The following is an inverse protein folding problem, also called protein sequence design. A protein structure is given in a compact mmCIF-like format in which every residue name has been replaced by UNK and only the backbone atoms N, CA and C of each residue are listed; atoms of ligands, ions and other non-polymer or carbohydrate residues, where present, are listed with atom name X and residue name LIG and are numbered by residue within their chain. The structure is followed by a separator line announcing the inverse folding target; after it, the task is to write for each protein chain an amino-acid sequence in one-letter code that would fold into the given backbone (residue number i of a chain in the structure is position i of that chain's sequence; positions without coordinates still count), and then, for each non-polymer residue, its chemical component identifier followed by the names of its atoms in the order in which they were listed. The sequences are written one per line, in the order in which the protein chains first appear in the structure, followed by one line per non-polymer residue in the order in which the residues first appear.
data_IF_581046247971
#
_entry.id   IF_581046247971
#
_cell.length_a   1.000
_cell.length_b   1.000
_cell.length_c   1.000
_cell.angle_alpha   90.00
_cell.angle_beta   90.00
_cell.angle_gamma   90.00
#
_symmetry.space_group_name_H-M   'P 1'
#
loop_
_entity.id
_entity.type
_entity.pdbx_description
1 polymer ?
#
# COMPACT_ATOMS: atom_id res chain seq x y z
N UNK A 1 -14.90 4.37 -1.28
CA UNK A 1 -14.76 3.30 -1.82
C UNK A 1 -13.97 2.20 -0.82
N UNK A 2 -12.75 1.56 -0.61
CA UNK A 2 -12.03 1.14 0.23
C UNK A 2 -12.20 1.68 1.60
N UNK A 3 -11.23 2.46 1.66
CA UNK A 3 -11.32 3.11 3.13
C UNK A 3 -12.50 3.25 3.74
N UNK A 4 -14.10 3.10 2.86
CA UNK A 4 -14.98 3.42 3.58
C UNK A 4 -15.53 1.86 4.09
N UNK A 5 -15.45 0.90 3.41
CA UNK A 5 -15.29 -0.36 3.43
C UNK A 5 -14.62 -1.12 5.03
N UNK A 6 -13.35 -0.95 4.73
CA UNK A 6 -12.40 -1.24 6.12
C UNK A 6 -13.19 -0.24 7.45
N UNK A 7 -13.36 1.19 7.19
CA UNK A 7 -14.12 1.44 8.66
C UNK A 7 -15.97 1.19 8.58
N UNK A 8 -15.96 0.30 7.72
CA UNK A 8 -17.37 0.01 7.83
C UNK A 8 -17.36 -1.38 8.98
N UNK A 9 -15.91 -2.61 8.48
CA UNK A 9 -15.95 -4.10 8.96
C UNK A 9 -15.45 -3.68 10.41
N UNK A 10 -14.07 -2.48 10.87
CA UNK A 10 -14.35 -2.34 12.13
C UNK A 10 -15.39 -1.67 12.76
N UNK A 11 -16.47 -0.99 12.27
CA UNK A 11 -17.01 -0.36 13.20
C UNK A 11 -18.12 -1.43 13.83
N UNK A 12 -18.18 -2.70 12.55
CA UNK A 12 -19.55 -3.89 12.55
C UNK A 12 -18.51 -4.67 13.83
N UNK A 13 -17.43 -4.84 13.91
CA UNK A 13 -16.90 -5.79 14.75
C UNK A 13 -15.81 -5.18 16.05
N UNK A 14 -15.78 -3.52 15.68
CA UNK A 14 -15.58 -3.59 17.39
C UNK A 14 -16.51 -3.12 18.48
N UNK A 15 -15.68 -3.45 19.75
CA UNK A 15 -16.49 -3.23 20.47
C UNK A 15 -16.02 -2.35 21.59
N UNK A 16 -16.73 -1.64 21.82
CA UNK A 16 -16.32 -0.15 22.78
C UNK A 16 -15.85 -0.83 24.01
N UNK A 17 -14.98 0.32 24.30
CA UNK A 17 -14.04 0.10 25.44
C UNK A 17 -13.18 -1.00 25.42
N UNK A 18 -12.45 -1.39 24.26
CA UNK A 18 -11.97 -2.62 24.55
C UNK A 18 -10.48 -1.80 23.63
N UNK A 19 -9.20 -1.95 24.12
CA UNK A 19 -7.93 -1.39 23.43
C UNK A 19 -7.72 -2.31 22.35
N UNK A 20 -7.73 -1.31 21.19
CA UNK A 20 -7.05 -2.20 19.96
C UNK A 20 -5.40 -2.34 19.74
N UNK A 21 -4.99 -3.09 19.90
CA UNK A 21 -3.19 -3.00 19.95
C UNK A 21 -2.39 -3.39 18.51
N UNK A 22 -3.69 -3.71 17.59
CA UNK A 22 -2.69 -4.02 15.93
C UNK A 22 -4.08 -3.96 15.31
N UNK A 23 -4.40 -3.46 14.48
CA UNK A 23 -4.99 -3.95 13.21
C UNK A 23 -4.38 -3.97 12.01
N UNK A 24 -4.94 -5.10 11.37
CA UNK A 24 -4.05 -5.92 10.20
C UNK A 24 -5.31 -5.26 9.22
N UNK A 25 -5.53 -5.01 7.74
CA UNK A 25 -5.97 -4.74 6.71
C UNK A 25 -5.65 -5.61 5.64
N UNK A 26 -5.72 -6.90 4.84
CA UNK A 26 -5.06 -8.03 3.91
C UNK A 26 -5.78 -7.68 2.56
N UNK A 27 -5.37 -7.87 1.73
CA UNK A 27 -6.59 -8.28 0.32
C UNK A 27 -5.59 -9.20 -0.48
N UNK A 28 -6.48 -9.93 -0.96
CA UNK A 28 -6.39 -11.91 -1.73
C UNK A 28 -6.73 -10.99 -3.17
N UNK A 29 -6.89 -12.33 -3.43
CA UNK A 29 -7.52 -12.69 -5.25
C UNK A 29 -6.82 -11.99 -5.97
N UNK A 30 -5.50 -11.18 -6.19
CA UNK A 30 -4.79 -10.39 -7.13
C UNK A 30 -4.86 -10.74 -8.19
N UNK A 31 -5.42 -10.29 -9.36
CA UNK A 31 -5.22 -10.35 -10.84
C UNK A 31 -4.45 -9.55 -11.39
N UNK A 32 -3.82 -10.09 -12.46
CA UNK A 32 -2.99 -9.09 -13.14
C UNK A 32 -3.50 -8.07 -13.76
N UNK A 33 -3.02 -6.78 -13.72
CA UNK A 33 -3.24 -5.52 -14.60
C UNK A 33 -2.87 -5.53 -15.66
N UNK A 34 -3.93 -6.34 -16.65
CA UNK A 34 -3.74 -6.21 -18.31
C UNK A 34 -4.50 -4.88 -18.86
N UNK A 35 -5.38 -4.43 -18.44
CA UNK A 35 -6.11 -3.57 -18.74
C UNK A 35 -6.46 -2.33 -18.40
N UNK A 36 -6.55 -0.82 -18.00
CA UNK A 36 -6.93 0.35 -17.85
C UNK A 36 -8.35 0.03 -18.40
N UNK A 37 -9.63 -0.03 -16.90
CA UNK A 37 -10.63 0.19 -17.24
C UNK A 37 -10.75 1.93 -16.93
N UNK A 38 -11.19 2.87 -17.59
CA UNK A 38 -11.62 3.98 -17.18
C UNK A 38 -12.96 4.09 -16.79
N UNK A 39 -12.49 4.93 -15.63
CA UNK A 39 -14.01 5.60 -15.15
C UNK A 39 -14.95 6.87 -16.07
N UNK A 40 -16.38 6.96 -15.62
CA UNK A 40 -16.89 7.67 -16.49
C UNK A 40 -17.36 9.16 -16.35
N UNK A 41 -16.59 9.64 -15.06
CA UNK A 41 -16.81 10.95 -14.88
C UNK A 41 -14.96 11.64 -14.69
N UNK A 42 -14.12 10.69 -14.80
CA UNK A 42 -12.71 11.34 -15.42
C UNK A 42 -12.30 11.92 -16.47
N UNK A 43 -11.70 12.55 -16.88
CA UNK A 43 -10.79 12.52 -17.90
C UNK A 43 -9.81 11.12 -18.32
N UNK A 44 -10.21 10.81 -19.66
CA UNK A 44 -9.35 9.70 -19.68
C UNK A 44 -7.68 9.74 -20.13
N UNK A 45 -8.03 10.64 -20.93
CA UNK A 45 -6.28 11.28 -21.29
C UNK A 45 -5.30 11.41 -19.25
N UNK A 46 -6.08 11.98 -18.38
CA UNK A 46 -5.49 12.14 -17.29
C UNK A 46 -5.35 10.31 -16.29
N UNK A 47 -6.36 9.82 -16.70
CA UNK A 47 -6.09 8.38 -16.12
C UNK A 47 -5.04 7.88 -16.77
N UNK A 48 -4.69 7.62 -17.77
CA UNK A 48 -3.83 6.55 -18.74
C UNK A 48 -2.53 7.55 -18.08
N UNK A 49 -2.46 8.53 -17.65
CA UNK A 49 -1.54 9.19 -17.24
C UNK A 49 -1.23 8.47 -16.14
N UNK A 50 -1.86 8.71 -15.05
CA UNK A 50 -1.94 8.10 -13.62
C UNK A 50 -1.56 6.76 -13.71
N UNK A 51 -2.31 6.09 -14.29
CA UNK A 51 -1.56 4.46 -14.94
C UNK A 51 -0.46 4.31 -15.12
N UNK A 52 0.27 5.37 -15.89
CA UNK A 52 1.90 5.55 -16.46
C UNK A 52 2.34 5.58 -15.44
N UNK A 53 2.67 6.61 -14.60
CA UNK A 53 2.95 7.00 -13.59
C UNK A 53 3.10 5.84 -11.77
N UNK A 54 2.51 5.35 -12.13
CA UNK A 54 2.17 3.98 -10.96
C UNK A 54 3.04 2.87 -11.36
N UNK A 55 2.95 2.61 -12.98
CA UNK A 55 3.83 1.26 -13.73
C UNK A 55 5.28 2.24 -13.23
N UNK A 56 5.76 3.81 -14.03
CA UNK A 56 6.93 4.00 -13.59
C UNK A 56 7.33 3.77 -11.89
N UNK A 57 6.41 4.53 -10.89
CA UNK A 57 6.88 4.10 -9.13
C UNK A 57 7.33 2.69 -9.15
N UNK A 58 6.85 1.88 -9.70
CA UNK A 58 6.86 0.29 -9.12
C UNK A 58 7.77 -0.10 -9.92
N UNK A 59 8.22 0.62 -10.97
CA UNK A 59 9.37 0.08 -11.71
C UNK A 59 10.68 0.77 -11.21
N UNK A 60 10.50 2.26 -10.57
CA UNK A 60 11.81 2.37 -9.72
C UNK A 60 12.10 1.29 -8.55
N UNK A 61 11.36 1.30 -8.05
CA UNK A 61 10.61 0.72 -6.61
C UNK A 61 10.88 -1.55 -6.77
N UNK A 62 11.35 -1.74 -8.09
CA UNK A 62 11.59 -2.82 -8.21
C UNK A 62 12.99 -3.65 -8.65
N UNK A 63 14.03 -1.58 -9.30
CA UNK A 63 15.16 -2.27 -9.46
C UNK A 63 15.57 -1.49 -8.08
N UNK A 64 15.27 -0.18 -7.37
CA UNK A 64 16.13 0.13 -5.90
C UNK A 64 15.79 0.03 -5.09
N UNK A 65 14.52 -1.31 -4.91
CA UNK A 65 14.47 -1.17 -3.61
C UNK A 65 12.82 -0.06 -3.35
N UNK A 66 12.03 -0.52 -2.16
CA UNK A 66 10.68 -0.04 -1.75
C UNK A 66 11.39 1.91 -1.19
N UNK A 67 12.41 1.95 -0.16
CA UNK A 67 13.05 3.25 -0.12
C UNK A 67 13.31 4.14 -0.87
N UNK A 68 13.26 4.04 -2.53
CA UNK A 68 14.50 4.45 -3.33
C UNK A 68 13.00 5.50 -3.46
N UNK A 69 11.49 5.04 -3.49
CA UNK A 69 10.36 6.29 -3.97
C UNK A 69 9.85 6.05 -2.80
N UNK A 70 9.27 6.77 -1.56
CA UNK A 70 8.04 7.03 -0.63
C UNK A 70 7.44 8.14 -0.65
N UNK A 71 6.13 8.11 -0.57
CA UNK A 71 5.43 9.16 -0.16
C UNK A 71 5.85 10.09 1.03
N UNK A 72 6.15 11.14 0.83
CA UNK A 72 6.15 12.41 2.60
C UNK A 72 5.61 12.11 3.36
N UNK A 73 4.05 11.21 3.42
CA UNK A 73 3.35 10.40 4.45
C UNK A 73 4.01 9.35 4.91
N UNK A 74 5.15 8.96 4.71
CA UNK A 74 5.49 7.85 5.09
C UNK A 74 6.72 8.51 6.16
N UNK A 75 6.80 9.45 6.03
CA UNK A 75 7.90 10.09 7.04
C UNK A 75 7.29 10.80 8.45
N UNK A 76 6.13 10.97 8.28
CA UNK A 76 5.49 11.17 9.54
C UNK A 76 5.70 10.77 10.78
N UNK A 77 5.59 11.00 11.97
CA UNK A 77 5.45 10.32 13.46
C UNK A 77 4.52 9.13 13.44
N UNK A 78 5.05 7.98 13.54
CA UNK A 78 3.73 6.90 13.65
C UNK A 78 3.69 6.15 12.45
N UNK A 79 4.45 6.54 11.34
CA UNK A 79 4.55 5.84 10.27
C UNK A 79 5.43 4.80 10.17
N UNK A 80 4.85 3.79 9.76
CA UNK A 80 5.84 2.50 9.85
C UNK A 80 6.49 2.12 8.31
N UNK A 81 6.09 2.56 7.37
CA UNK A 81 6.33 1.95 5.80
C UNK A 81 8.12 2.16 5.87
N UNK A 82 8.80 3.19 6.49
CA UNK A 82 10.01 2.71 6.33
C UNK A 82 10.73 1.68 7.00
N UNK A 83 10.39 1.69 8.51
CA UNK A 83 10.72 0.79 9.34
C UNK A 83 11.02 -0.23 9.14
N UNK A 84 9.34 -0.88 8.08
CA UNK A 84 8.86 -2.23 7.20
C UNK A 84 9.62 -2.19 6.00
N UNK A 85 9.82 -1.78 5.85
CA UNK A 85 10.53 -1.90 3.96
C UNK A 85 11.21 -3.40 3.85
N UNK A 86 11.83 -3.41 5.22
CA UNK A 86 12.56 -4.74 5.42
C UNK A 86 12.16 -6.32 5.22
N UNK A 87 10.82 -6.17 5.99
CA UNK A 87 10.16 -7.20 6.58
C UNK A 87 9.04 -7.66 5.55
N UNK A 88 8.90 -8.99 5.35
CA UNK A 88 8.19 -9.63 4.60
C UNK A 88 7.04 -10.50 5.54
N UNK A 89 5.86 -9.83 5.19
CA UNK A 89 4.63 -10.50 6.46
C UNK A 89 4.93 -10.28 7.83
N UNK A 90 5.68 -9.27 8.52
CA UNK A 90 5.84 -8.60 9.71
C UNK A 90 7.32 -9.38 10.43
N UNK A 91 7.68 -10.59 9.66
CA UNK A 91 9.28 -11.06 9.89
C UNK A 91 10.23 -10.31 9.28
N UNK A 92 11.35 -10.97 9.56
CA UNK A 92 12.53 -10.53 8.30
C UNK A 92 12.32 -11.48 7.59
N UNK A 93 12.00 -10.95 6.41
CA UNK A 93 12.34 -12.12 5.77
C UNK A 93 13.55 -12.52 4.63
N UNK A 94 14.52 -13.30 5.69
CA UNK A 94 15.56 -13.55 4.92
C UNK A 94 16.72 -12.61 4.80
N UNK A 95 16.74 -11.22 3.83
CA UNK A 95 17.13 -10.60 3.72
C UNK A 95 18.07 -9.80 4.81
N UNK A 96 18.33 -10.20 6.30
CA UNK A 96 19.01 -9.77 7.23
C UNK A 96 20.66 -9.75 6.71
N UNK A 97 20.94 -9.82 5.86
CA UNK A 97 22.50 -9.77 5.11
C UNK A 97 23.05 -9.22 3.80
N UNK A 98 21.87 -8.64 2.98
CA UNK A 98 22.18 -7.30 1.82
C UNK A 98 22.46 -5.95 1.73
N UNK A 99 22.32 -5.32 3.67
CA UNK A 99 22.64 -3.39 4.02
C UNK A 99 23.73 -3.60 4.32
N UNK A 100 24.85 -3.55 3.50
CA UNK A 100 25.59 -2.43 3.72
C UNK A 100 25.99 -1.86 2.37
#
# INVERSE_FOLDING_TARGET
MLTEHVLKLFRENYVPGIDIRNLGVSFGKLVWDTTLQLDLFSVPEEQIVDNKLDYLIDKIRQKFGFKALIHASSLLDGATAVNRAGLVGGHAGGNVGLGG
#
